data_IF_993174024063
#
_entry.id   IF_993174024063
#
_cell.length_a   1.000
_cell.length_b   1.000
_cell.length_c   1.000
_cell.angle_alpha   90.00
_cell.angle_beta   90.00
_cell.angle_gamma   90.00
#
_symmetry.space_group_name_H-M   'P 1'
#
loop_
_entity.id
_entity.type
_entity.pdbx_description
1 polymer ?
#
# COMPACT_ATOMS: atom_id res chain seq x y z
N UNK A 1 40.04 -6.62 28.07
CA UNK A 1 38.85 -6.25 28.43
C UNK A 1 38.86 -8.19 27.62
N UNK A 2 38.03 -9.13 28.94
CA UNK A 2 37.93 -10.25 28.78
C UNK A 2 36.46 -10.34 29.30
N UNK A 3 36.03 -10.99 28.67
CA UNK A 3 34.10 -11.37 28.89
C UNK A 3 32.94 -10.60 29.20
N UNK A 4 33.07 -9.93 28.49
CA UNK A 4 31.59 -9.23 28.66
C UNK A 4 30.62 -10.24 28.04
N UNK A 5 29.96 -11.05 28.53
CA UNK A 5 29.03 -11.87 27.77
C UNK A 5 27.82 -11.29 27.85
N UNK A 6 27.36 -10.73 27.20
CA UNK A 6 26.01 -9.82 26.89
C UNK A 6 25.32 -10.30 25.98
N UNK A 7 24.29 -10.82 26.20
CA UNK A 7 23.08 -11.48 25.33
C UNK A 7 22.57 -10.03 24.58
N UNK A 8 23.02 -10.40 23.39
CA UNK A 8 21.90 -9.43 21.96
C UNK A 8 20.95 -9.57 21.93
N UNK A 9 19.90 -8.30 22.51
CA UNK A 9 18.43 -8.49 22.20
C UNK A 9 18.54 -8.49 20.54
N UNK A 10 17.06 -9.14 20.12
CA UNK A 10 17.20 -9.48 19.03
C UNK A 10 16.88 -7.99 17.75
N UNK A 11 17.50 -7.35 17.97
CA UNK A 11 17.53 -6.26 17.61
C UNK A 11 17.91 -4.59 17.93
N UNK A 12 18.95 -4.99 18.56
CA UNK A 12 19.70 -4.33 18.93
C UNK A 12 21.41 -4.29 18.54
N UNK A 13 22.30 -3.10 19.04
CA UNK A 13 23.65 -3.32 18.81
C UNK A 13 24.16 -2.58 19.94
N UNK A 14 25.03 -3.43 21.11
CA UNK A 14 25.72 -2.07 21.76
C UNK A 14 26.97 -2.64 22.02
N UNK A 15 27.85 -2.24 22.29
CA UNK A 15 29.69 -1.58 22.61
C UNK A 15 29.61 -1.36 24.41
N UNK A 16 30.90 -2.24 24.34
CA UNK A 16 31.72 -2.39 25.63
C UNK A 16 32.95 -1.71 25.92
N UNK A 17 33.37 -0.14 26.58
CA UNK A 17 34.68 0.04 27.01
C UNK A 17 34.96 -0.46 27.94
N UNK A 18 36.06 -0.10 28.44
CA UNK A 18 36.20 -0.48 30.36
C UNK A 18 35.31 0.21 31.03
N UNK A 19 34.51 1.16 31.08
CA UNK A 19 33.73 2.11 31.50
C UNK A 19 32.71 2.52 30.95
N UNK A 20 32.00 2.00 29.96
CA UNK A 20 31.00 2.88 29.06
C UNK A 20 30.10 1.61 28.39
N UNK A 21 28.79 1.51 28.52
CA UNK A 21 28.21 0.57 27.74
C UNK A 21 27.24 1.56 27.06
N UNK A 22 27.62 1.48 25.57
CA UNK A 22 26.37 1.91 24.68
C UNK A 22 25.66 1.24 23.30
N UNK A 23 24.63 1.54 23.77
CA UNK A 23 23.51 0.56 23.71
C UNK A 23 22.48 1.34 22.12
N UNK A 24 23.06 0.90 20.98
CA UNK A 24 21.62 1.53 20.11
C UNK A 24 20.59 0.38 20.04
N UNK A 25 19.53 0.68 19.62
CA UNK A 25 18.39 0.32 19.40
C UNK A 25 17.93 0.28 17.92
N UNK A 26 17.12 -0.84 17.65
CA UNK A 26 17.10 -0.97 16.25
C UNK A 26 16.14 0.27 15.61
N UNK A 27 16.38 0.41 14.55
CA UNK A 27 15.21 1.72 14.01
C UNK A 27 14.04 2.16 14.15
N UNK A 28 13.35 0.19 14.33
CA UNK A 28 11.80 -0.09 14.58
C UNK A 28 11.38 -0.44 15.09
N UNK A 29 12.04 -0.52 16.51
CA UNK A 29 11.73 -1.45 17.67
C UNK A 29 11.43 0.07 18.77
N UNK A 30 10.26 -0.47 19.33
CA UNK A 30 10.10 0.52 20.68
C UNK A 30 9.81 -0.60 22.12
N UNK A 31 9.95 -0.18 23.27
CA UNK A 31 9.48 -1.03 23.96
C UNK A 31 10.53 -1.68 25.08
N UNK A 32 10.21 -2.44 26.07
CA UNK A 32 11.80 -3.26 26.76
C UNK A 32 12.58 -3.94 26.29
N UNK A 33 13.76 -3.53 26.45
CA UNK A 33 14.89 -4.13 26.33
C UNK A 33 16.11 -4.28 27.65
N UNK A 34 16.95 -5.02 27.49
CA UNK A 34 17.80 -5.66 28.64
C UNK A 34 18.99 -5.87 28.55
N UNK A 35 19.89 -5.43 28.71
CA UNK A 35 21.56 -5.79 28.71
C UNK A 35 22.20 -6.21 30.06
N UNK A 36 22.77 -7.68 29.98
CA UNK A 36 23.15 -8.65 31.12
C UNK A 36 24.77 -8.40 30.74
N UNK A 37 25.37 -7.98 32.18
CA UNK A 37 27.05 -8.11 31.95
C UNK A 37 27.53 -8.46 33.38
N UNK A 38 28.66 -8.77 33.48
CA UNK A 38 29.79 -9.33 34.32
C UNK A 38 30.96 -7.82 34.34
N UNK A 39 30.60 -7.28 35.63
CA UNK A 39 31.32 -6.47 36.62
C UNK A 39 32.37 -7.26 37.45
N UNK A 40 33.36 -6.76 37.10
CA UNK A 40 34.70 -7.50 38.15
C UNK A 40 35.34 -6.31 38.77
N UNK A 41 36.15 -6.82 40.00
CA UNK A 41 36.73 -5.63 40.68
C UNK A 41 38.44 -6.32 40.17
N UNK A 42 39.26 -5.38 39.82
CA UNK A 42 40.68 -5.76 39.84
C UNK A 42 41.19 -4.90 38.45
N UNK A 43 42.37 -4.58 38.13
CA UNK A 43 43.39 -3.72 37.13
C UNK A 43 43.08 -5.34 35.82
N UNK A 44 42.56 -4.61 35.07
CA UNK A 44 42.59 -5.28 34.00
C UNK A 44 44.58 -5.31 33.39
N UNK A 45 44.43 -6.36 33.48
CA UNK A 45 46.27 -6.57 33.22
C UNK A 45 46.15 -8.47 32.41
N UNK A 46 47.18 -8.71 32.06
CA UNK A 46 47.64 -9.92 30.98
C UNK A 46 47.53 -10.87 32.05
N UNK A 47 47.29 -10.86 33.57
CA UNK A 47 46.94 -11.79 34.60
C UNK A 47 45.46 -11.70 35.37
N UNK A 48 45.17 -12.77 34.55
CA UNK A 48 43.56 -13.23 34.63
C UNK A 48 43.19 -13.70 36.10
N UNK A 49 44.60 -14.21 36.46
CA UNK A 49 44.09 -14.80 38.02
C UNK A 49 43.56 -13.60 39.34
N UNK A 50 43.97 -12.39 39.12
CA UNK A 50 43.66 -11.41 40.24
C UNK A 50 41.85 -10.30 40.27
N UNK A 51 40.92 -11.41 39.65
CA UNK A 51 39.43 -11.30 39.60
C UNK A 51 39.12 -11.50 41.06
N UNK A 52 39.07 -10.74 42.23
CA UNK A 52 39.01 -11.01 43.23
C UNK A 52 37.34 -11.05 43.84
N UNK A 53 36.57 -10.25 42.96
CA UNK A 53 34.82 -10.65 42.98
C UNK A 53 34.64 -10.08 41.77
N UNK A 54 33.15 -10.71 40.99
CA UNK A 54 32.73 -10.60 40.37
C UNK A 54 31.45 -10.54 40.66
N UNK A 55 30.27 -9.65 39.58
CA UNK A 55 28.47 -9.55 39.63
C UNK A 55 27.96 -9.18 38.24
N UNK A 56 27.05 -10.03 38.39
CA UNK A 56 26.09 -10.24 37.22
C UNK A 56 25.37 -9.14 37.41
N UNK A 57 25.21 -8.05 36.39
CA UNK A 57 24.21 -7.35 36.43
C UNK A 57 23.72 -6.58 35.41
N UNK A 58 22.15 -6.85 35.62
CA UNK A 58 20.79 -6.35 34.10
C UNK A 58 21.05 -5.29 34.27
N UNK A 59 21.34 -4.31 33.24
CA UNK A 59 20.74 -2.94 32.79
C UNK A 59 19.31 -3.06 31.82
N UNK A 60 18.01 -2.34 33.11
CA UNK A 60 17.14 -2.20 32.20
C UNK A 60 17.15 -1.25 31.22
N UNK A 61 16.52 -1.41 29.82
CA UNK A 61 16.43 -0.16 28.84
C UNK A 61 14.90 -0.14 28.56
N UNK A 62 14.52 0.93 28.64
CA UNK A 62 13.02 1.53 27.74
C UNK A 62 13.27 2.02 26.32
N UNK A 63 13.55 1.40 25.12
CA UNK A 63 13.29 2.18 24.22
C UNK A 63 12.43 2.63 23.84
N UNK A 64 11.78 4.23 23.85
CA UNK A 64 11.08 5.04 23.47
C UNK A 64 11.08 5.10 21.78
N UNK A 65 9.35 4.72 21.60
CA UNK A 65 9.50 5.38 19.94
C UNK A 65 9.97 6.42 19.36
N UNK A 66 10.20 6.39 18.14
CA UNK A 66 10.30 7.66 17.49
C UNK A 66 9.15 8.07 17.10
N UNK A 67 8.92 9.65 17.56
CA UNK A 67 7.97 10.24 17.10
C UNK A 67 7.85 10.72 15.81
N UNK A 68 7.13 10.15 15.28
CA UNK A 68 7.36 10.38 13.13
C UNK A 68 6.27 10.75 13.18
N UNK A 69 6.26 12.09 12.90
CA UNK A 69 4.88 12.85 12.74
C UNK A 69 4.45 12.41 10.98
N UNK A 70 2.53 11.68 11.04
CA UNK A 70 2.81 11.36 9.64
C UNK A 70 2.59 12.49 8.72
N UNK A 71 2.65 11.14 7.56
CA UNK A 71 2.66 11.16 6.15
C UNK A 71 1.38 12.06 5.47
N UNK A 72 1.58 13.70 4.48
CA UNK A 72 0.60 13.81 4.23
C UNK A 72 -0.14 13.24 2.85
N UNK A 73 -1.03 13.09 2.30
CA UNK A 73 -1.81 12.49 1.55
C UNK A 73 -2.40 13.55 0.50
N UNK A 74 -1.95 13.28 -0.43
CA UNK A 74 -2.76 14.61 -1.72
C UNK A 74 -3.31 13.74 -2.29
N UNK A 75 -5.26 14.41 -2.54
CA UNK A 75 -5.96 13.71 -2.64
C UNK A 75 -5.98 13.97 -4.52
N UNK A 76 -6.76 13.00 -4.87
CA UNK A 76 -6.99 12.74 -6.13
C UNK A 76 -8.28 12.44 -6.99
N UNK A 77 -8.96 13.24 -7.88
CA UNK A 77 -9.35 12.58 -8.61
C UNK A 77 -8.95 11.76 -10.08
N UNK A 78 -9.87 10.24 -9.95
CA UNK A 78 -9.48 8.91 -10.37
C UNK A 78 -10.59 9.28 -12.13
N UNK A 79 -10.41 9.38 -12.94
CA UNK A 79 -11.31 9.47 -14.50
C UNK A 79 -11.06 7.75 -14.78
N UNK A 80 -12.27 7.02 -14.56
CA UNK A 80 -12.35 5.72 -15.40
C UNK A 80 -13.70 5.61 -16.71
N UNK A 81 -13.25 4.63 -17.61
CA UNK A 81 -14.82 4.52 -18.76
C UNK A 81 -15.24 3.43 -18.43
N UNK A 82 -16.33 3.53 -18.42
CA UNK A 82 -17.42 2.67 -18.18
C UNK A 82 -16.87 1.21 -19.26
N UNK A 83 -16.91 0.45 -18.75
CA UNK A 83 -16.44 -1.04 -19.44
C UNK A 83 -14.97 -1.27 -19.79
N UNK A 84 -14.52 -0.09 -19.43
CA UNK A 84 -12.94 0.10 -19.73
C UNK A 84 -12.32 -0.65 -18.74
N UNK A 85 -10.80 -1.13 -19.28
CA UNK A 85 -10.00 -1.90 -18.83
C UNK A 85 -9.36 -1.06 -17.35
N UNK A 86 -9.27 -2.09 -15.91
CA UNK A 86 -8.48 -1.40 -15.11
C UNK A 86 -7.87 -0.62 -15.19
N UNK A 87 -7.73 0.98 -14.64
CA UNK A 87 -7.01 2.15 -13.86
C UNK A 87 -5.96 1.87 -13.13
N UNK A 88 -4.63 1.58 -13.22
CA UNK A 88 -3.76 1.74 -12.18
C UNK A 88 -3.24 3.19 -11.72
N UNK A 89 -3.68 3.05 -10.31
CA UNK A 89 -2.61 4.42 -10.07
C UNK A 89 -1.96 3.96 -8.58
N UNK A 90 -0.48 4.75 -8.62
CA UNK A 90 0.31 4.36 -7.49
C UNK A 90 0.56 5.29 -6.43
N UNK A 91 -0.58 5.18 -5.32
CA UNK A 91 -0.90 5.60 -4.20
C UNK A 91 0.33 6.50 -3.47
N UNK A 92 1.59 6.20 -3.52
CA UNK A 92 3.02 6.59 -2.84
C UNK A 92 3.28 7.54 -3.51
N UNK A 93 2.68 7.66 -4.91
CA UNK A 93 2.97 8.85 -5.70
C UNK A 93 2.19 10.27 -5.08
N UNK A 94 1.46 10.13 -4.19
CA UNK A 94 0.82 10.88 -3.77
C UNK A 94 0.78 11.47 -1.73
N UNK A 95 1.26 10.32 -1.51
CA UNK A 95 1.85 10.10 -0.06
C UNK A 95 3.45 10.85 -0.15
N UNK A 96 3.13 11.96 0.69
CA UNK A 96 4.22 12.72 0.87
C UNK A 96 5.11 12.90 2.31
N UNK A 97 5.96 12.20 2.78
CA UNK A 97 6.80 12.18 4.02
C UNK A 97 6.90 13.55 4.73
N UNK A 98 6.99 13.57 6.02
CA UNK A 98 7.08 14.94 6.94
C UNK A 98 8.32 15.61 6.31
N UNK A 99 8.67 16.95 6.53
CA UNK A 99 10.06 17.29 6.05
C UNK A 99 10.65 16.26 7.35
N UNK A 100 12.54 16.38 6.96
CA UNK A 100 13.32 15.96 8.19
C UNK A 100 13.17 14.26 7.92
N UNK A 101 12.27 13.62 7.80
CA UNK A 101 12.53 12.16 7.66
C UNK A 101 13.05 11.91 6.24
N UNK A 102 14.00 10.88 6.68
CA UNK A 102 14.69 10.29 5.56
C UNK A 102 13.90 9.05 4.74
N UNK A 103 14.00 8.93 2.82
CA UNK A 103 13.47 8.37 2.01
C UNK A 103 13.91 6.50 2.20
N UNK A 104 14.71 6.23 3.12
CA UNK A 104 14.70 4.89 3.37
C UNK A 104 13.95 4.78 4.63
N UNK A 105 13.36 5.42 5.19
CA UNK A 105 12.09 5.51 6.39
C UNK A 105 10.80 5.94 6.14
N UNK A 106 10.77 5.44 4.50
CA UNK A 106 9.26 5.36 3.89
C UNK A 106 8.99 4.17 3.38
N UNK A 107 8.71 3.44 4.71
CA UNK A 107 7.64 2.21 4.36
C UNK A 107 6.45 2.50 4.98
N UNK A 108 5.64 2.57 3.98
CA UNK A 108 3.91 3.03 4.17
C UNK A 108 3.61 1.58 3.57
N UNK A 109 3.01 1.07 4.35
CA UNK A 109 1.62 0.00 3.80
C UNK A 109 0.34 0.45 3.58
N UNK A 110 -0.29 -0.03 2.89
CA UNK A 110 -1.55 0.72 2.10
C UNK A 110 -2.80 -0.55 2.66
N UNK A 111 -4.00 -0.27 3.16
CA UNK A 111 -5.29 -0.82 3.74
C UNK A 111 -6.65 -0.30 3.28
N UNK A 112 -7.29 -1.13 3.42
CA UNK A 112 -8.94 -0.25 3.04
C UNK A 112 -9.47 -0.68 1.06
N UNK A 113 -9.70 0.11 0.70
CA UNK A 113 -9.52 0.39 -0.69
C UNK A 113 -11.02 -0.28 -1.34
N UNK A 114 -12.16 -0.58 -0.53
CA UNK A 114 -13.39 -0.67 -0.82
C UNK A 114 -14.09 0.49 -1.28
N UNK A 115 -15.02 0.54 -2.50
CA UNK A 115 -15.71 1.00 -3.35
C UNK A 115 -17.18 1.31 -2.42
N UNK A 116 -17.94 2.56 -2.45
CA UNK A 116 -18.65 3.21 -1.81
C UNK A 116 -20.41 2.72 -3.03
N UNK A 117 -19.23 2.25 -4.21
CA UNK A 117 -20.48 1.87 -5.60
C UNK A 117 -20.13 0.57 -5.68
N UNK A 118 -21.62 -0.22 -6.60
CA UNK A 118 -21.23 -1.29 -7.32
C UNK A 118 -21.17 -1.27 -8.42
N UNK A 119 -21.05 -0.10 -8.87
CA UNK A 119 -20.68 0.89 -10.25
C UNK A 119 -19.24 0.33 -10.90
N UNK A 120 -18.58 0.65 -9.50
CA UNK A 120 -17.35 1.20 -9.33
C UNK A 120 -16.33 0.05 -8.50
N UNK A 121 -15.44 -0.53 -9.09
CA UNK A 121 -14.54 -1.68 -8.53
C UNK A 121 -13.55 -1.13 -8.22
N UNK A 122 -12.88 -1.31 -7.07
CA UNK A 122 -11.48 -1.21 -6.66
C UNK A 122 -10.65 -2.24 -6.19
N UNK A 123 -9.43 -2.16 -5.83
CA UNK A 123 -8.08 -3.14 -5.68
C UNK A 123 -7.15 -2.43 -5.24
N UNK A 124 -6.79 -2.60 -3.82
CA UNK A 124 -5.74 -2.04 -3.19
C UNK A 124 -4.74 -2.95 -2.82
N UNK A 125 -3.49 -3.22 -3.30
CA UNK A 125 -2.20 -3.58 -3.17
C UNK A 125 -1.74 -3.21 -1.39
N UNK A 126 -0.99 -3.56 -0.84
CA UNK A 126 -0.32 -3.32 0.71
C UNK A 126 1.12 -1.89 -0.19
N UNK A 127 1.04 -2.62 -1.06
CA UNK A 127 2.30 -1.33 -1.45
C UNK A 127 1.91 -0.22 -2.15
N UNK A 128 0.84 0.30 -2.24
CA UNK A 128 0.15 1.43 -2.24
C UNK A 128 -0.33 1.34 -3.99
N UNK A 129 -0.52 0.55 -4.74
CA UNK A 129 -0.86 -0.23 -6.40
C UNK A 129 -2.46 0.02 -5.83
N UNK A 130 -3.28 1.11 -6.39
CA UNK A 130 -4.52 1.21 -6.47
C UNK A 130 -5.10 0.54 -8.25
N UNK A 131 -6.06 -0.35 -8.41
CA UNK A 131 -6.62 -0.72 -9.62
C UNK A 131 -7.74 -0.33 -9.07
N UNK A 132 -8.88 0.50 -10.34
CA UNK A 132 -9.71 1.13 -10.50
C UNK A 132 -10.66 0.51 -11.67
N UNK A 133 -11.71 0.34 -11.58
CA UNK A 133 -12.62 0.29 -12.77
C UNK A 133 -13.93 0.01 -12.49
N UNK A 134 -14.78 1.10 -13.82
CA UNK A 134 -16.36 0.60 -13.76
C UNK A 134 -16.90 -0.44 -14.13
N UNK A 135 -18.21 -0.66 -14.14
CA UNK A 135 -19.20 -1.42 -15.14
C UNK A 135 -19.60 -0.76 -16.07
N UNK A 136 -20.10 -2.17 -17.22
CA UNK A 136 -20.25 -1.70 -18.52
C UNK A 136 -21.36 -0.77 -18.44
N UNK A 137 -22.35 -0.54 -17.59
CA UNK A 137 -23.36 -0.26 -16.99
C UNK A 137 -23.71 1.10 -15.88
N UNK A 138 -22.06 1.26 -16.14
CA UNK A 138 -22.04 2.94 -14.81
C UNK A 138 -22.55 4.21 -15.97
N UNK A 139 -23.18 5.01 -15.26
CA UNK A 139 -23.11 6.32 -16.06
C UNK A 139 -22.16 6.90 -15.85
N UNK A 140 -22.05 8.11 -16.96
CA UNK A 140 -21.24 8.91 -16.87
C UNK A 140 -21.90 9.96 -15.53
N UNK A 141 -20.60 10.30 -14.99
CA UNK A 141 -20.83 11.57 -13.95
C UNK A 141 -20.91 10.32 -12.81
N UNK A 142 -20.91 8.79 -12.43
CA UNK A 142 -21.14 8.04 -11.37
C UNK A 142 -19.64 8.31 -10.56
N UNK A 143 -19.81 8.84 -9.43
CA UNK A 143 -18.80 8.46 -8.75
C UNK A 143 -18.66 7.41 -7.23
N UNK A 144 -17.63 7.47 -6.63
CA UNK A 144 -17.40 6.83 -5.57
C UNK A 144 -16.60 7.35 -4.56
N UNK A 145 -16.32 7.45 -3.57
CA UNK A 145 -15.09 7.28 -2.44
C UNK A 145 -14.33 5.99 -2.30
N UNK A 146 -12.83 5.90 -2.47
CA UNK A 146 -11.97 4.37 -1.76
C UNK A 146 -11.62 5.28 -0.77
N UNK A 147 -11.68 4.80 0.68
CA UNK A 147 -10.90 5.03 1.75
C UNK A 147 -9.94 4.09 1.23
N UNK A 148 -8.62 4.66 2.17
CA UNK A 148 -7.57 4.40 1.89
C UNK A 148 -7.12 4.81 3.47
N UNK A 149 -6.04 3.57 4.36
CA UNK A 149 -5.57 3.77 5.40
C UNK A 149 -4.22 3.55 5.39
N UNK A 150 -3.03 4.31 5.50
CA UNK A 150 -1.85 4.22 5.27
C UNK A 150 -1.16 4.02 6.70
N UNK A 151 -0.51 2.99 6.89
CA UNK A 151 0.24 2.90 8.20
C UNK A 151 1.16 3.59 7.56
N UNK A 152 2.26 3.79 9.17
CA UNK A 152 3.43 4.35 9.27
C UNK A 152 3.98 4.25 10.59
N UNK A 153 4.93 3.43 10.67
CA UNK A 153 5.94 3.06 11.97
C UNK A 153 4.70 2.79 12.84
N UNK A 154 4.57 3.51 14.16
CA UNK A 154 3.71 2.92 15.27
C UNK A 154 2.07 3.81 14.42
N UNK A 155 1.64 4.20 14.36
CA UNK A 155 0.99 5.48 13.29
C UNK A 155 -0.36 4.91 12.28
N UNK A 156 -1.30 5.19 11.79
CA UNK A 156 -2.03 5.06 10.89
C UNK A 156 -2.60 6.67 10.40
N UNK A 157 -2.83 7.42 8.91
CA UNK A 157 -3.60 8.24 8.64
C UNK A 157 -4.60 7.56 7.84
N UNK A 158 -5.69 8.09 8.09
CA UNK A 158 -6.68 7.92 7.03
C UNK A 158 -6.72 8.83 5.75
N UNK A 159 -7.14 8.21 4.66
CA UNK A 159 -6.90 8.78 3.40
C UNK A 159 -7.92 8.52 2.60
N UNK A 160 -7.99 9.15 1.12
CA UNK A 160 -9.10 8.88 0.03
C UNK A 160 -8.86 9.72 -0.95
N UNK A 161 -8.90 8.27 -1.63
CA UNK A 161 -9.15 9.22 -3.39
C UNK A 161 -10.52 9.25 -4.16
N UNK A 162 -11.19 9.76 -5.16
CA UNK A 162 -12.40 9.68 -5.63
C UNK A 162 -12.45 9.12 -7.11
N UNK A 163 -12.94 8.27 -7.40
CA UNK A 163 -13.31 7.71 -8.78
C UNK A 163 -14.43 8.08 -9.37
N UNK A 164 -13.81 8.90 -10.71
CA UNK A 164 -15.23 9.37 -11.20
C UNK A 164 -15.58 8.91 -12.65
N UNK A 165 -16.90 8.00 -12.94
CA UNK A 165 -17.03 7.50 -14.42
C UNK A 165 -16.79 8.53 -15.46
N UNK A 166 -16.67 8.76 -16.46
CA UNK A 166 -16.18 9.41 -17.54
C UNK A 166 -17.30 9.07 -18.55
N UNK A 167 -17.56 9.64 -19.70
CA UNK A 167 -17.70 9.25 -20.75
C UNK A 167 -16.79 8.28 -21.46
N UNK A 168 -17.35 7.67 -22.41
CA UNK A 168 -16.49 6.46 -23.15
C UNK A 168 -15.79 7.04 -24.28
N UNK A 169 -14.89 6.94 -24.64
CA UNK A 169 -14.02 7.70 -26.49
C UNK A 169 -14.27 6.52 -26.88
N UNK A 170 -14.94 5.43 -26.56
CA UNK A 170 -15.14 4.66 -27.34
C UNK A 170 -16.10 5.06 -28.52
N UNK A 171 -16.02 4.59 -30.05
CA UNK A 171 -16.88 4.77 -30.59
C UNK A 171 -18.33 3.97 -30.41
N UNK A 172 -19.65 4.63 -30.65
CA UNK A 172 -20.62 3.78 -30.44
C UNK A 172 -20.84 2.27 -30.95
N UNK A 173 -21.65 1.05 -30.74
CA UNK A 173 -22.23 0.32 -31.42
C UNK A 173 -22.75 0.55 -32.74
N UNK A 174 -22.29 0.15 -33.62
CA UNK A 174 -23.50 0.45 -35.27
C UNK A 174 -23.67 -0.38 -35.90
N UNK A 175 -24.37 -0.41 -36.48
CA UNK A 175 -24.30 -1.85 -37.98
C UNK A 175 -24.43 -1.13 -38.86
N UNK A 176 -23.90 -1.42 -40.13
CA UNK A 176 -23.61 -1.35 -41.88
C UNK A 176 -25.36 -1.64 -41.95
N UNK A 177 -24.80 -0.76 -43.60
CA UNK A 177 -26.49 -0.83 -44.54
C UNK A 177 -26.74 -2.13 -44.74
N UNK A 178 -27.89 -2.40 -43.97
CA UNK A 178 -28.60 -3.60 -44.75
C UNK A 178 -29.87 -3.27 -45.86
N UNK A 179 -29.66 -4.19 -46.72
CA UNK A 179 -30.85 -4.46 -47.79
C UNK A 179 -31.85 -5.66 -48.06
N UNK A 180 -33.02 -5.93 -47.56
CA UNK A 180 -33.49 -6.98 -47.86
C UNK A 180 -34.49 -6.47 -48.83
N UNK A 181 -34.18 -7.50 -50.21
CA UNK A 181 -35.40 -7.30 -51.58
C UNK A 181 -36.63 -9.02 -51.09
N UNK A 182 -37.77 -8.45 -50.85
CA UNK A 182 -38.86 -8.99 -50.89
C UNK A 182 -39.66 -9.40 -51.93
N UNK A 183 -40.27 -10.05 -52.51
CA UNK A 183 -41.46 -10.17 -53.37
C UNK A 183 -42.97 -9.82 -52.34
N UNK A 184 -43.97 -9.01 -52.97
CA UNK A 184 -45.52 -8.89 -52.34
C UNK A 184 -45.77 -10.33 -51.78
N UNK A 185 -46.38 -10.33 -50.31
CA UNK A 185 -47.04 -11.25 -49.85
C UNK A 185 -45.81 -12.75 -49.48
N UNK A 186 -45.05 -12.51 -49.65
CA UNK A 186 -43.73 -13.21 -49.01
C UNK A 186 -42.85 -12.68 -48.19
N UNK A 187 -42.58 -13.48 -46.94
CA UNK A 187 -41.75 -13.30 -45.60
C UNK A 187 -40.56 -13.55 -45.88
N UNK A 188 -39.44 -12.56 -45.42
CA UNK A 188 -37.67 -13.20 -45.28
C UNK A 188 -37.11 -12.46 -44.12
N UNK A 189 -36.01 -12.85 -43.31
CA UNK A 189 -35.31 -12.48 -42.71
C UNK A 189 -33.87 -12.01 -42.97
N UNK A 190 -33.14 -10.63 -42.24
CA UNK A 190 -32.14 -10.09 -42.20
C UNK A 190 -31.37 -10.39 -40.85
N UNK A 191 -30.12 -11.05 -41.03
CA UNK A 191 -29.58 -10.35 -39.71
C UNK A 191 -28.46 -9.16 -39.28
N UNK A 192 -29.26 -8.61 -38.79
CA UNK A 192 -28.87 -6.66 -38.98
C UNK A 192 -27.50 -6.61 -38.05
N UNK A 193 -27.16 -7.75 -37.26
CA UNK A 193 -25.57 -7.35 -36.39
C UNK A 193 -24.84 -8.38 -37.12
N UNK A 194 -24.67 -8.85 -38.52
CA UNK A 194 -23.86 -9.27 -39.02
C UNK A 194 -22.68 -8.11 -39.78
N UNK A 195 -21.55 -7.93 -38.99
CA UNK A 195 -20.57 -7.28 -39.14
C UNK A 195 -20.86 -5.71 -38.38
N UNK A 196 -21.81 -6.10 -37.55
CA UNK A 196 -21.84 -4.95 -37.11
C UNK A 196 -20.53 -4.31 -35.52
N UNK A 197 -20.29 -3.45 -35.99
CA UNK A 197 -19.69 -3.04 -34.58
C UNK A 197 -19.92 -2.21 -33.21
N UNK A 198 -18.65 -3.49 -32.38
CA UNK A 198 -19.21 -3.58 -31.23
C UNK A 198 -17.73 -2.89 -29.94
N UNK A 199 -18.49 -1.84 -29.46
CA UNK A 199 -17.04 -1.71 -28.57
C UNK A 199 -16.66 -2.36 -27.44
N UNK A 200 -17.78 -3.49 -27.19
CA UNK A 200 -17.22 -4.28 -25.75
C UNK A 200 -16.90 -5.62 -26.60
N UNK A 201 -16.27 -6.11 -26.89
CA UNK A 201 -16.13 -7.73 -28.02
C UNK A 201 -16.82 -8.62 -26.93
N UNK A 202 -16.36 -8.46 -25.38
CA UNK A 202 -16.67 -9.56 -24.97
C UNK A 202 -18.49 -9.67 -24.19
N UNK A 203 -19.04 -8.61 -24.98
CA UNK A 203 -20.77 -8.77 -24.60
C UNK A 203 -20.91 -8.57 -26.32
N UNK A 204 -22.20 -9.52 -26.13
CA UNK A 204 -23.31 -9.36 -27.42
C UNK A 204 -23.73 -8.52 -27.92
N UNK A 205 -24.05 -7.68 -29.10
CA UNK A 205 -25.16 -6.65 -29.31
C UNK A 205 -26.46 -7.58 -29.22
N UNK A 206 -27.09 -7.21 -28.61
CA UNK A 206 -29.09 -7.44 -28.95
C UNK A 206 -29.68 -6.23 -29.53
N UNK A 207 -30.53 -6.57 -30.49
CA UNK A 207 -31.60 -5.83 -30.74
C UNK A 207 -33.19 -5.68 -29.42
N UNK A 208 -32.69 -3.98 -28.92
CA UNK A 208 -33.99 -3.80 -28.58
C UNK A 208 -35.13 -3.32 -29.20
N UNK A 209 -36.39 -3.64 -28.94
CA UNK A 209 -37.85 -2.70 -29.43
C UNK A 209 -37.92 -1.68 -29.30
#
# INVERSE_FOLDING_TARGET
>A
ADSVSATKASNSDFYVNDKTLKFTAAKDYAGPASITFTAVDGKQGSDKTKIINSAVITLQITVIGRDVPPPTFSSSTIDVEAGADPKTVDLTALTHAPSGVYDDEKQYTYSGGSSSSRQITANLSRSGSLQVSATKDAAPGTTASIPVQIAYGAGTVNAGVTVRVVSSTRPLAHVGDKTLKIKAGASDAVNVLTGAYNPFPDSSLTIIS
#
